data_IF_593144195480
#
_entry.id   IF_593144195480
#
_cell.length_a   1.000
_cell.length_b   1.000
_cell.length_c   1.000
_cell.angle_alpha   90.00
_cell.angle_beta   90.00
_cell.angle_gamma   90.00
#
_symmetry.space_group_name_H-M   'P 1'
#
loop_
_entity.id
_entity.type
_entity.pdbx_description
1 polymer ?
#
# COMPACT_ATOMS: atom_id res chain seq x y z
N UNK A 1 -4.37 -2.47 -13.06
CA UNK A 1 -2.49 -2.07 -12.97
C UNK A 1 -1.61 -3.70 -13.87
N UNK A 2 -0.48 -2.89 -14.56
CA UNK A 2 0.03 -3.73 -15.09
C UNK A 2 -0.11 -5.05 -14.81
N UNK A 3 0.27 -5.56 -13.73
CA UNK A 3 0.06 -7.02 -13.85
C UNK A 3 -1.27 -8.04 -13.90
N UNK A 4 -2.26 -7.18 -14.21
CA UNK A 4 -3.45 -7.73 -14.60
C UNK A 4 -3.74 -7.01 -15.99
N UNK A 5 -2.92 -6.24 -16.85
CA UNK A 5 -3.06 -5.83 -18.06
C UNK A 5 -1.90 -5.51 -18.89
N UNK A 6 -0.62 -6.07 -18.30
CA UNK A 6 0.38 -5.87 -19.18
C UNK A 6 0.36 -6.77 -20.33
N UNK A 7 -0.25 -8.05 -20.39
CA UNK A 7 0.30 -9.17 -21.42
C UNK A 7 -1.61 -9.10 -22.35
N UNK A 8 -1.91 -7.94 -22.23
CA UNK A 8 -3.03 -7.85 -23.22
C UNK A 8 -2.91 -8.48 -24.72
N UNK A 9 -1.69 -7.13 -24.97
CA UNK A 9 -1.50 -7.46 -26.32
C UNK A 9 -1.14 -8.75 -27.41
N UNK A 10 -0.67 -9.53 -25.89
CA UNK A 10 -0.16 -10.93 -26.49
C UNK A 10 -1.40 -11.95 -27.07
N UNK A 11 -3.04 -11.52 -26.50
CA UNK A 11 -4.55 -12.30 -26.71
C UNK A 11 -5.46 -11.23 -27.87
N UNK A 12 -4.61 -10.13 -28.46
CA UNK A 12 -5.35 -9.73 -29.01
C UNK A 12 -5.23 -10.19 -30.31
N UNK A 13 -6.31 -10.35 -31.11
CA UNK A 13 -6.48 -10.87 -33.02
C UNK A 13 -7.03 -10.08 -33.38
N UNK A 14 -7.36 -9.93 -34.89
CA UNK A 14 -8.04 -9.33 -35.63
C UNK A 14 -9.61 -8.71 -35.21
N UNK A 15 -10.16 -9.50 -34.82
CA UNK A 15 -11.40 -9.57 -34.35
C UNK A 15 -11.66 -9.11 -32.71
N UNK A 16 -10.81 -8.81 -31.83
CA UNK A 16 -10.51 -8.29 -30.85
C UNK A 16 -11.16 -7.50 -30.22
N UNK A 17 -12.04 -6.90 -29.34
CA UNK A 17 -12.31 -5.46 -28.75
C UNK A 17 -12.15 -5.43 -27.45
N UNK A 18 -11.26 -4.62 -27.23
CA UNK A 18 -11.08 -4.39 -25.99
C UNK A 18 -11.82 -3.37 -25.25
N UNK A 19 -12.58 -3.78 -24.07
CA UNK A 19 -13.20 -2.88 -23.19
C UNK A 19 -13.12 -2.80 -21.60
N UNK A 20 -12.90 -1.24 -21.59
CA UNK A 20 -12.47 -0.78 -20.47
C UNK A 20 -13.52 0.73 -19.54
N UNK A 21 -13.33 0.95 -18.54
CA UNK A 21 -13.95 2.26 -17.81
C UNK A 21 -13.98 3.15 -18.64
N UNK A 22 -14.47 4.12 -18.66
CA UNK A 22 -14.36 5.43 -19.78
C UNK A 22 -12.43 6.08 -19.26
N UNK A 23 -12.50 5.80 -17.77
CA UNK A 23 -11.27 6.32 -16.85
C UNK A 23 -10.30 5.91 -17.34
N UNK A 24 -9.67 4.58 -17.99
CA UNK A 24 -8.82 4.17 -18.17
C UNK A 24 -7.60 4.70 -18.83
N UNK A 25 -8.23 5.39 -19.90
CA UNK A 25 -6.62 5.85 -20.66
C UNK A 25 -6.16 7.48 -19.62
N UNK A 26 -7.02 7.84 -19.16
CA UNK A 26 -6.62 9.07 -17.93
C UNK A 26 -5.80 8.26 -16.81
N UNK A 27 -6.25 6.99 -16.68
CA UNK A 27 -5.38 6.56 -15.67
C UNK A 27 -3.83 5.85 -15.69
N UNK A 28 -3.91 5.41 -17.47
CA UNK A 28 -2.55 5.05 -17.88
C UNK A 28 -1.90 6.27 -18.54
N UNK A 29 -2.33 7.27 -18.65
CA UNK A 29 -1.77 8.63 -18.93
C UNK A 29 -0.97 9.42 -17.15
N UNK A 30 -1.54 9.08 -16.07
CA UNK A 30 -1.43 9.22 -15.20
C UNK A 30 -0.02 8.12 -14.70
N UNK A 31 -0.09 7.42 -14.81
CA UNK A 31 1.22 6.22 -14.31
C UNK A 31 2.09 6.37 -15.11
N UNK A 32 2.23 6.69 -16.66
CA UNK A 32 3.26 6.88 -17.63
C UNK A 32 3.73 8.29 -16.97
N UNK A 33 3.21 9.57 -16.68
CA UNK A 33 3.41 10.25 -16.58
C UNK A 33 4.23 10.61 -15.42
N UNK A 34 4.41 9.94 -14.17
CA UNK A 34 5.19 9.80 -13.06
C UNK A 34 5.73 7.72 -12.71
N UNK A 35 5.70 7.51 -14.06
CA UNK A 35 6.51 5.65 -13.55
C UNK A 35 7.75 6.00 -13.41
N UNK A 36 8.90 6.44 -13.31
CA UNK A 36 10.00 6.52 -12.98
C UNK A 36 10.09 6.46 -11.45
N UNK A 37 9.08 7.67 -10.85
CA UNK A 37 8.98 7.87 -9.44
C UNK A 37 8.27 6.96 -8.83
N UNK A 38 7.64 6.58 -9.24
CA UNK A 38 6.61 4.57 -9.25
C UNK A 38 7.72 3.52 -9.10
N UNK A 39 8.57 3.34 -10.25
CA UNK A 39 9.60 2.06 -10.09
C UNK A 39 10.45 2.40 -8.91
N UNK A 40 10.87 3.60 -8.63
CA UNK A 40 12.03 3.68 -7.50
C UNK A 40 11.41 3.54 -6.14
N UNK A 41 10.13 4.10 -5.89
CA UNK A 41 9.33 3.36 -4.91
C UNK A 41 8.67 2.34 -4.37
N UNK A 42 8.65 1.46 -6.01
CA UNK A 42 8.30 0.45 -5.75
C UNK A 42 9.02 -0.99 -5.24
N UNK A 43 10.24 -0.34 -6.02
CA UNK A 43 11.31 -1.78 -6.33
C UNK A 43 11.97 -2.21 -4.44
N UNK A 44 11.79 -1.00 -3.60
CA UNK A 44 11.99 -2.23 -2.16
C UNK A 44 11.12 -3.54 -1.50
N UNK A 45 9.50 -3.13 -2.60
CA UNK A 45 8.88 -4.47 -2.24
C UNK A 45 8.71 -5.65 -3.18
N UNK A 46 9.22 -5.20 -4.38
CA UNK A 46 9.01 -6.45 -5.49
C UNK A 46 10.55 -6.77 -6.26
N UNK A 47 11.82 -6.47 -5.58
CA UNK A 47 12.93 -6.55 -5.66
C UNK A 47 13.34 -7.92 -6.02
N UNK A 48 12.87 -8.95 -4.71
CA UNK A 48 12.80 -10.29 -5.00
C UNK A 48 12.05 -11.12 -6.08
N UNK A 49 10.83 -10.43 -6.21
CA UNK A 49 10.09 -11.05 -7.03
C UNK A 49 10.45 -10.29 -8.62
N UNK A 50 10.99 -9.47 -8.90
CA UNK A 50 11.25 -8.92 -9.99
C UNK A 50 12.74 -9.85 -10.38
N UNK A 51 13.48 -10.18 -9.88
CA UNK A 51 14.77 -11.09 -9.80
C UNK A 51 14.22 -12.61 -9.99
N UNK A 52 13.35 -12.98 -9.51
CA UNK A 52 13.18 -14.04 -9.82
C UNK A 52 12.48 -14.45 -11.48
N UNK A 53 11.87 -13.79 -11.39
CA UNK A 53 10.99 -13.29 -12.92
C UNK A 53 11.75 -13.20 -14.13
N UNK A 54 13.15 -12.43 -13.53
CA UNK A 54 13.95 -12.07 -14.69
C UNK A 54 15.05 -13.52 -15.20
N UNK A 55 14.84 -14.06 -13.84
CA UNK A 55 15.82 -15.47 -13.89
C UNK A 55 14.86 -16.77 -15.02
N UNK A 56 13.66 -16.50 -14.57
CA UNK A 56 12.77 -17.40 -15.29
C UNK A 56 12.52 -17.01 -16.68
N UNK A 57 12.55 -15.93 -16.86
CA UNK A 57 12.79 -15.36 -18.69
C UNK A 57 13.86 -15.62 -18.77
N UNK A 58 14.79 -15.39 -18.36
CA UNK A 58 16.42 -16.05 -18.99
C UNK A 58 16.59 -17.28 -19.38
N UNK A 59 16.00 -18.15 -18.37
CA UNK A 59 15.94 -20.06 -18.31
C UNK A 59 15.39 -20.51 -19.31
N UNK A 60 13.64 -19.51 -19.34
CA UNK A 60 12.96 -20.38 -20.14
C UNK A 60 12.50 -19.30 -21.61
N UNK A 61 13.22 -18.36 -22.05
CA UNK A 61 12.28 -17.23 -22.88
C UNK A 61 13.60 -16.54 -23.83
N UNK A 62 14.77 -16.98 -23.37
CA UNK A 62 15.97 -16.94 -24.40
C UNK A 62 16.26 -15.29 -24.27
N UNK A 63 16.22 -14.79 -22.36
CA UNK A 63 16.03 -13.46 -22.14
C UNK A 63 15.39 -11.90 -22.15
N UNK A 64 14.79 -12.25 -23.13
CA UNK A 64 13.71 -11.41 -23.82
C UNK A 64 12.56 -10.98 -23.06
N UNK A 65 12.87 -10.02 -22.34
CA UNK A 65 11.23 -9.29 -21.86
C UNK A 65 10.38 -8.97 -22.68
N UNK A 66 9.14 -9.92 -22.79
CA UNK A 66 7.99 -8.79 -23.87
C UNK A 66 7.64 -7.63 -22.83
N UNK A 67 7.45 -6.74 -23.74
CA UNK A 67 6.97 -5.22 -23.55
C UNK A 67 5.32 -5.64 -22.82
N UNK A 68 5.50 -4.31 -21.93
CA UNK A 68 3.75 -4.84 -21.50
C UNK A 68 2.93 -3.75 -21.83
N UNK A 69 1.84 -4.42 -22.18
CA UNK A 69 0.89 -3.88 -23.11
C UNK A 69 0.06 -2.47 -22.11
N UNK A 70 -0.17 -1.47 -22.98
CA UNK A 70 -0.80 -0.23 -22.36
C UNK A 70 -2.06 0.42 -23.70
N UNK A 71 -2.59 -0.95 -23.89
CA UNK A 71 -3.81 -0.95 -24.86
C UNK A 71 -4.80 0.06 -24.55
N UNK A 72 -4.83 0.67 -25.79
CA UNK A 72 -5.73 1.59 -25.61
C UNK A 72 -7.45 1.02 -26.07
N UNK A 73 -8.40 1.38 -25.47
CA UNK A 73 -9.85 0.31 -25.27
C UNK A 73 -10.53 0.99 -26.55
N UNK A 74 -11.02 -0.45 -27.36
CA UNK A 74 -12.01 -0.08 -28.34
C UNK A 74 -13.16 0.34 -27.73
N UNK A 75 -13.55 -0.41 -26.78
CA UNK A 75 -15.32 0.18 -26.21
C UNK A 75 -15.18 0.61 -24.97
N UNK A 76 -15.47 1.63 -24.33
CA UNK A 76 -15.73 1.88 -23.17
C UNK A 76 -17.28 2.57 -22.91
N UNK A 77 -17.41 2.60 -21.30
CA UNK A 77 -18.16 2.75 -20.35
C UNK A 77 -18.28 3.19 -19.04
N UNK A 78 -19.31 4.23 -19.09
CA UNK A 78 -18.99 4.81 -17.73
C UNK A 78 -19.69 4.09 -16.30
N UNK A 79 -20.92 3.14 -16.38
CA UNK A 79 -21.41 2.91 -15.00
C UNK A 79 -21.45 1.09 -15.72
N UNK A 80 -21.96 0.85 -15.91
CA UNK A 80 -22.98 -0.61 -16.39
C UNK A 80 -22.33 -0.80 -18.27
N UNK A 81 -22.26 -1.94 -18.30
CA UNK A 81 -21.91 -2.37 -19.49
C UNK A 81 -22.30 -3.97 -19.27
N UNK A 82 -23.57 -3.78 -20.40
CA UNK A 82 -23.77 -5.73 -20.25
C UNK A 82 -23.59 -6.00 -21.97
N UNK A 83 -23.02 -7.05 -22.31
CA UNK A 83 -22.19 -7.81 -23.10
C UNK A 83 -22.58 -9.38 -23.53
N UNK A 84 -23.34 -9.90 -24.46
CA UNK A 84 -23.26 -11.36 -24.57
C UNK A 84 -22.49 -11.82 -25.74
N UNK A 85 -21.96 -12.80 -25.72
CA UNK A 85 -20.73 -13.35 -26.18
C UNK A 85 -21.11 -14.96 -26.51
N UNK A 86 -21.17 -15.32 -27.78
CA UNK A 86 -21.46 -17.02 -27.65
C UNK A 86 -22.87 -17.23 -26.70
N UNK A 87 -23.32 -16.64 -26.52
CA UNK A 87 -24.17 -17.14 -25.46
C UNK A 87 -23.82 -16.95 -23.56
N UNK A 88 -22.84 -16.13 -23.73
CA UNK A 88 -22.25 -16.16 -21.95
C UNK A 88 -22.84 -14.78 -22.55
N UNK A 89 -23.67 -14.60 -20.79
CA UNK A 89 -24.14 -13.19 -20.63
C UNK A 89 -22.91 -12.72 -19.63
N UNK A 90 -22.42 -11.21 -19.46
CA UNK A 90 -21.47 -10.40 -19.06
C UNK A 90 -21.95 -9.25 -18.65
N UNK A 91 -22.15 -8.84 -17.44
CA UNK A 91 -22.24 -7.45 -16.97
C UNK A 91 -20.84 -7.02 -16.18
N UNK A 92 -20.53 -6.29 -16.92
CA UNK A 92 -19.14 -4.85 -16.36
C UNK A 92 -19.79 -4.02 -15.24
N UNK A 93 -19.35 -4.02 -14.03
CA UNK A 93 -19.75 -2.63 -13.36
C UNK A 93 -18.48 -2.17 -12.86
N UNK A 94 -18.43 -0.70 -13.08
CA UNK A 94 -17.65 0.03 -12.51
C UNK A 94 -17.63 -0.06 -11.00
N UNK A 95 -16.48 -0.31 -10.59
CA UNK A 95 -15.83 -0.77 -8.56
C UNK A 95 -14.87 0.39 -8.53
N UNK A 96 -14.99 1.58 -8.49
CA UNK A 96 -13.16 2.61 -7.82
C UNK A 96 -13.32 2.39 -6.07
N UNK A 97 -12.53 2.76 -6.29
CA UNK A 97 -12.24 3.32 -4.59
C UNK A 97 -11.45 1.67 -3.64
N UNK A 98 -11.22 0.55 -4.01
CA UNK A 98 -10.54 -0.47 -3.99
C UNK A 98 -9.21 -0.49 -4.42
N UNK A 99 -8.88 -0.04 -5.48
CA UNK A 99 -7.54 0.60 -6.54
C UNK A 99 -7.25 1.36 -7.38
N UNK A 100 -7.84 1.14 -8.53
CA UNK A 100 -7.46 2.48 -9.19
C UNK A 100 -8.98 2.97 -9.99
N UNK A 101 -9.03 4.22 -10.56
CA UNK A 101 -10.42 4.86 -10.70
C UNK A 101 -10.79 4.71 -11.60
N UNK A 102 -10.40 3.86 -12.64
CA UNK A 102 -11.26 2.94 -13.84
C UNK A 102 -11.32 1.33 -13.51
N UNK A 103 -11.07 0.98 -12.07
CA UNK A 103 -11.52 -0.05 -11.54
C UNK A 103 -12.75 -0.37 -11.96
N UNK A 104 -12.89 -1.89 -12.35
CA UNK A 104 -14.17 -2.95 -12.81
C UNK A 104 -14.22 -4.19 -12.14
N UNK A 105 -15.54 -5.04 -12.07
CA UNK A 105 -15.79 -6.01 -11.98
C UNK A 105 -16.81 -6.40 -13.00
N UNK A 106 -16.38 -7.89 -13.02
CA UNK A 106 -17.18 -8.53 -14.29
C UNK A 106 -17.92 -9.73 -13.49
N UNK A 107 -19.40 -9.56 -13.96
CA UNK A 107 -20.16 -10.56 -13.50
C UNK A 107 -20.63 -11.56 -14.56
N UNK A 108 -20.66 -12.88 -14.32
CA UNK A 108 -21.51 -14.10 -15.11
C UNK A 108 -22.62 -14.62 -13.88
N UNK A 109 -24.04 -13.40 -14.54
CA UNK A 109 -24.85 -13.55 -13.93
C UNK A 109 -25.39 -15.03 -13.93
N UNK A 110 -25.57 -15.46 -15.33
CA UNK A 110 -26.02 -17.27 -15.19
C UNK A 110 -25.18 -18.09 -14.50
N UNK A 111 -24.30 -17.47 -14.36
CA UNK A 111 -23.33 -18.58 -13.59
C UNK A 111 -22.79 -18.55 -12.25
N UNK A 112 -23.73 -17.35 -11.45
CA UNK A 112 -23.13 -16.93 -10.39
C UNK A 112 -21.48 -16.36 -9.87
N UNK A 113 -21.03 -16.27 -10.66
CA UNK A 113 -19.37 -16.18 -11.22
C UNK A 113 -19.24 -14.23 -11.27
N UNK A 114 -18.29 -13.78 -10.16
CA UNK A 114 -17.84 -12.18 -10.12
C UNK A 114 -16.22 -12.23 -10.10
N UNK A 115 -15.95 -11.68 -11.20
CA UNK A 115 -13.97 -11.40 -10.76
C UNK A 115 -14.05 -9.73 -10.62
N UNK A 116 -13.46 -9.73 -9.36
CA UNK A 116 -13.38 -8.35 -9.04
C UNK A 116 -12.11 -8.02 -9.04
N UNK A 117 -11.12 -8.47 -9.82
CA UNK A 117 -9.90 -7.90 -9.78
C UNK A 117 -8.96 -7.39 -8.51
N UNK A 118 -8.48 -6.40 -8.59
CA UNK A 118 -8.07 -5.71 -7.30
C UNK A 118 -8.97 -4.70 -6.32
N UNK A 119 -10.38 -5.13 -6.65
CA UNK A 119 -11.35 -4.21 -6.10
C UNK A 119 -10.49 -4.69 -4.12
N UNK A 120 -10.54 -5.47 -3.48
CA UNK A 120 -10.34 -5.61 -2.36
C UNK A 120 -8.75 -6.22 -2.04
N UNK A 121 -8.08 -5.18 -2.73
CA UNK A 121 -6.39 -5.48 -2.76
C UNK A 121 -6.19 -6.74 -3.32
N UNK A 122 -4.93 -7.38 -2.52
CA UNK A 122 -4.36 -8.13 -3.01
C UNK A 122 -4.66 -9.63 -1.74
N UNK A 123 -5.39 -9.59 -0.87
CA UNK A 123 -5.72 -10.66 0.49
C UNK A 123 -7.38 -10.51 0.70
N UNK A 124 -8.17 -10.90 -0.20
CA UNK A 124 -9.65 -11.18 0.17
C UNK A 124 -9.96 -11.16 1.80
N UNK A 125 -10.96 -10.57 2.18
CA UNK A 125 -11.07 -10.87 3.80
C UNK A 125 -10.15 -10.01 4.57
N UNK A 126 -9.46 -9.05 4.19
CA UNK A 126 -8.53 -8.01 5.23
C UNK A 126 -8.70 -6.70 4.37
N UNK A 127 -8.50 -5.93 5.38
CA UNK A 127 -8.97 -4.21 5.32
C UNK A 127 -7.95 -3.78 4.21
N UNK A 128 -8.76 -3.09 3.34
CA UNK A 128 -8.42 -2.34 2.04
C UNK A 128 -7.28 -1.54 2.03
N UNK A 129 -6.73 -1.87 1.32
CA UNK A 129 -4.96 -0.81 1.22
C UNK A 129 -5.59 0.81 0.50
N UNK A 130 -6.05 1.39 1.53
CA UNK A 130 -6.37 3.11 0.89
C UNK A 130 -5.82 3.56 0.64
N UNK A 131 -4.58 3.56 1.18
CA UNK A 131 -2.90 4.35 1.07
C UNK A 131 -2.07 2.96 0.57
N UNK A 132 -1.24 3.42 -0.24
CA UNK A 132 -0.21 2.68 -0.56
C UNK A 132 1.26 3.73 -0.32
N UNK A 133 2.46 2.72 0.77
CA UNK A 133 3.74 3.32 0.92
C UNK A 133 4.35 3.74 -0.47
N UNK A 134 4.07 2.68 -1.48
CA UNK A 134 4.76 3.34 -2.46
C UNK A 134 4.58 4.97 -3.30
N UNK A 135 3.38 5.07 -2.76
CA UNK A 135 2.63 6.23 -3.33
C UNK A 135 1.78 6.04 -4.60
N UNK A 136 0.46 6.44 -4.03
CA UNK A 136 -0.39 6.58 -5.21
C UNK A 136 -1.29 7.84 -4.77
N UNK A 137 -2.46 8.16 -5.43
CA UNK A 137 -3.69 8.66 -4.75
C UNK A 137 -4.02 7.95 -3.95
N UNK A 138 -4.62 8.59 -2.62
CA UNK A 138 -5.27 7.86 -1.70
C UNK A 138 -6.66 7.22 -2.48
N UNK A 139 -7.36 6.36 -1.65
CA UNK A 139 -8.71 5.90 -2.17
C UNK A 139 -9.93 5.95 -0.93
N UNK A 140 -10.91 6.26 -1.01
CA UNK A 140 -11.69 6.98 -0.66
C UNK A 140 -12.72 5.80 0.55
N UNK A 141 -12.61 5.72 1.50
CA UNK A 141 -13.33 4.68 2.12
C UNK A 141 -14.81 4.77 1.82
N UNK A 142 -15.45 5.91 1.66
CA UNK A 142 -16.99 5.90 1.19
C UNK A 142 -17.16 5.07 -0.24
N UNK A 143 -16.36 5.61 -0.59
CA UNK A 143 -16.20 5.20 -2.46
C UNK A 143 -15.52 3.76 -2.31
N UNK A 144 -14.99 3.34 -1.83
CA UNK A 144 -14.95 1.40 -1.64
C UNK A 144 -16.24 1.01 -1.13
N UNK A 145 -16.65 1.03 -0.01
CA UNK A 145 -17.98 0.65 0.59
C UNK A 145 -19.10 0.66 -0.38
N UNK A 146 -19.13 1.54 -1.50
CA UNK A 146 -20.42 1.47 -2.43
C UNK A 146 -20.15 0.49 -3.47
N UNK A 147 -18.98 0.26 -3.92
CA UNK A 147 -18.32 -0.66 -4.51
C UNK A 147 -18.71 -1.88 -4.10
N UNK A 148 -18.18 -2.11 -2.79
CA UNK A 148 -18.24 -3.63 -2.32
C UNK A 148 -19.72 -3.82 -1.88
N UNK A 149 -20.86 -2.74 -2.18
CA UNK A 149 -22.05 -2.88 -1.53
C UNK A 149 -22.54 -3.32 -3.31
N UNK A 150 -21.92 -2.80 -4.20
CA UNK A 150 -22.34 -2.88 -5.68
C UNK A 150 -22.17 -4.73 -6.14
N UNK A 151 -20.89 -5.24 -5.67
CA UNK A 151 -20.81 -6.61 -5.81
C UNK A 151 -21.40 -7.41 -4.67
N UNK A 152 -21.56 -7.22 -3.53
CA UNK A 152 -23.01 -7.91 -2.74
C UNK A 152 -24.25 -7.93 -3.28
N UNK A 153 -24.70 -6.94 -4.06
CA UNK A 153 -25.90 -7.21 -4.63
C UNK A 153 -26.16 -7.98 -6.01
N UNK A 154 -24.77 -8.52 -6.18
CA UNK A 154 -24.34 -9.15 -7.26
C UNK A 154 -25.09 -11.01 -6.84
N UNK A 155 -24.62 -11.13 -5.48
CA UNK A 155 -25.38 -12.35 -4.80
C UNK A 155 -24.28 -13.38 -5.26
N UNK A 156 -23.45 -13.61 -5.33
CA UNK A 156 -22.17 -14.44 -6.12
C UNK A 156 -22.01 -15.41 -5.39
N UNK A 157 -21.95 -17.22 -5.95
CA UNK A 157 -21.62 -18.17 -5.35
C UNK A 157 -20.02 -18.41 -5.62
N UNK A 158 -19.31 -17.69 -6.39
CA UNK A 158 -18.00 -17.71 -6.47
C UNK A 158 -17.37 -15.97 -6.96
N UNK A 159 -16.57 -15.76 -6.00
CA UNK A 159 -15.86 -14.68 -6.26
C UNK A 159 -14.06 -14.73 -6.53
N UNK A 160 -13.75 -14.28 -7.80
CA UNK A 160 -12.75 -14.30 -8.38
C UNK A 160 -11.85 -12.87 -7.65
N UNK A 161 -11.12 -12.79 -6.99
CA UNK A 161 -10.37 -11.97 -7.03
C UNK A 161 -8.42 -11.88 -8.42
N UNK A 162 -8.07 -10.80 -8.27
CA UNK A 162 -7.34 -10.59 -8.97
C UNK A 162 -5.62 -11.42 -8.44
N UNK A 163 -5.55 -11.58 -7.30
CA UNK A 163 -4.89 -12.08 -6.33
C UNK A 163 -5.38 -13.36 -5.43
N UNK A 164 -5.07 -14.35 -5.27
CA UNK A 164 -5.26 -15.60 -4.44
C UNK A 164 -6.15 -16.71 -5.30
N UNK A 165 -6.45 -17.30 -4.50
CA UNK A 165 -7.65 -18.61 -4.81
C UNK A 165 -9.18 -17.92 -4.98
N UNK A 166 -10.20 -18.84 -6.07
CA UNK A 166 -11.54 -18.16 -5.85
C UNK A 166 -12.03 -18.70 -4.06
N UNK A 167 -12.84 -17.45 -4.07
CA UNK A 167 -13.55 -17.72 -2.87
C UNK A 167 -15.13 -18.62 -3.33
N UNK A 168 -15.48 -19.23 -2.39
CA UNK A 168 -16.86 -20.12 -3.13
C UNK A 168 -17.49 -20.19 -2.07
N UNK A 169 -18.93 -20.22 -2.12
CA UNK A 169 -20.05 -19.91 -1.29
C UNK A 169 -20.87 -18.57 -1.02
N UNK A 170 -21.97 -18.54 -1.33
CA UNK A 170 -22.92 -17.58 -1.51
C UNK A 170 -22.83 -16.79 0.05
N UNK A 171 -23.40 -18.01 1.13
CA UNK A 171 -23.33 -17.08 2.61
C UNK A 171 -22.04 -16.63 3.17
N UNK A 172 -21.06 -17.59 2.89
CA UNK A 172 -19.52 -16.91 2.90
C UNK A 172 -19.34 -15.93 2.46
N UNK A 173 -19.40 -15.69 1.32
CA UNK A 173 -18.62 -14.21 0.61
C UNK A 173 -19.89 -13.26 1.37
N UNK A 174 -20.79 -13.35 1.41
CA UNK A 174 -22.07 -12.30 1.67
C UNK A 174 -20.93 -12.07 3.23
N UNK A 175 -21.50 -12.99 4.11
CA UNK A 175 -20.53 -12.20 5.57
C UNK A 175 -18.69 -12.04 5.71
N UNK A 176 -18.12 -12.26 4.86
CA UNK A 176 -17.19 -11.52 4.64
C UNK A 176 -17.25 -10.39 4.13
N UNK A 177 -17.78 -9.89 2.87
CA UNK A 177 -18.05 -8.16 2.39
C UNK A 177 -19.08 -8.01 3.22
N UNK A 178 -20.06 -8.43 4.49
CA UNK A 178 -20.60 -7.85 5.60
C UNK A 178 -19.19 -7.14 6.18
N UNK A 179 -19.09 -7.88 6.84
CA UNK A 179 -17.61 -7.90 7.85
C UNK A 179 -16.64 -6.92 6.88
N UNK A 180 -15.96 -7.12 6.11
CA UNK A 180 -15.16 -5.66 5.38
C UNK A 180 -15.63 -4.55 5.63
N UNK A 181 -16.90 -4.60 4.87
CA UNK A 181 -17.71 -2.96 4.86
C UNK A 181 -18.04 -2.52 6.36
N UNK A 182 -18.56 -3.46 7.02
CA UNK A 182 -18.64 -2.79 8.54
C UNK A 182 -17.57 -1.94 9.38
N UNK A 183 -16.11 -2.98 9.20
CA UNK A 183 -15.04 -2.48 9.65
C UNK A 183 -14.31 -1.30 9.08
N UNK A 184 -14.42 -0.90 7.66
CA UNK A 184 -14.21 0.08 6.54
C UNK A 184 -15.33 1.31 7.58
N UNK A 185 -16.46 0.82 7.69
CA UNK A 185 -17.62 2.39 8.08
C UNK A 185 -16.66 2.62 9.66
N UNK A 186 -16.94 1.54 10.19
CA UNK A 186 -16.41 1.33 11.53
C UNK A 186 -14.96 2.53 11.64
N UNK A 187 -13.79 2.20 10.98
CA UNK A 187 -12.77 3.12 10.84
C UNK A 187 -13.28 4.47 10.42
N UNK A 188 -13.89 4.52 9.40
CA UNK A 188 -13.68 5.96 8.48
C UNK A 188 -14.78 6.78 9.87
N UNK A 189 -15.92 6.16 10.46
CA UNK A 189 -16.73 7.38 11.48
C UNK A 189 -16.13 7.25 12.77
N UNK A 190 -15.24 6.25 12.92
CA UNK A 190 -14.08 6.91 14.36
C UNK A 190 -13.22 7.95 14.18
N UNK A 191 -12.73 8.03 13.11
CA UNK A 191 -11.84 8.74 12.55
C UNK A 191 -12.37 9.95 12.60
N UNK A 192 -13.81 10.51 11.20
CA UNK A 192 -14.23 11.29 11.24
C UNK A 192 -14.76 12.04 12.68
N UNK A 193 -15.58 11.64 13.59
CA UNK A 193 -15.99 11.73 15.23
C UNK A 193 -14.76 12.11 15.69
N UNK A 194 -13.51 11.37 15.91
CA UNK A 194 -12.29 12.42 16.06
C UNK A 194 -12.00 13.44 15.50
N UNK A 195 -11.85 13.49 14.60
CA UNK A 195 -11.75 14.58 13.38
C UNK A 195 -12.46 16.04 14.51
N UNK A 196 -13.79 15.78 14.79
CA UNK A 196 -14.74 16.81 14.93
C UNK A 196 -14.65 17.16 16.07
N UNK A 197 -13.73 16.29 17.11
CA UNK A 197 -13.43 16.03 18.36
C UNK A 197 -12.27 17.07 18.95
N UNK A 198 -11.59 17.71 17.09
CA UNK A 198 -10.13 18.32 17.60
C UNK A 198 -9.06 16.77 17.71
N UNK A 199 -9.23 16.03 17.69
CA UNK A 199 -8.32 14.77 17.87
C UNK A 199 -7.16 15.35 16.58
N UNK A 200 -5.81 15.14 16.63
CA UNK A 200 -4.92 14.95 16.21
C UNK A 200 -4.19 13.90 15.10
N UNK A 201 -4.03 13.67 14.17
CA UNK A 201 -4.08 12.36 13.35
C UNK A 201 -3.09 11.55 13.97
N UNK A 202 -1.94 11.90 14.66
CA UNK A 202 -1.26 10.71 15.28
C UNK A 202 -1.77 10.06 16.58
N UNK A 203 -2.78 10.56 17.08
CA UNK A 203 -3.44 10.04 17.81
C UNK A 203 -4.28 9.13 17.71
N UNK A 204 -5.38 9.28 16.70
CA UNK A 204 -6.21 8.49 16.07
C UNK A 204 -5.87 7.71 15.64
N UNK A 205 -4.36 7.45 14.94
CA UNK A 205 -3.64 6.41 14.33
C UNK A 205 -3.30 5.64 15.57
N UNK A 206 -3.36 5.92 16.83
CA UNK A 206 -3.26 4.69 18.14
C UNK A 206 -4.34 4.07 18.91
N UNK A 207 -5.71 4.89 18.85
CA UNK A 207 -6.74 4.91 19.21
C UNK A 207 -7.47 3.93 18.62
N UNK A 208 -7.41 4.37 17.17
CA UNK A 208 -8.59 3.30 16.64
C UNK A 208 -8.58 1.92 16.18
N UNK A 209 -8.36 0.61 17.22
CA UNK A 209 -8.49 -0.47 16.50
C UNK A 209 -9.56 -1.27 16.27
N UNK A 210 -9.81 -2.36 15.33
CA UNK A 210 -10.99 -2.77 15.03
C UNK A 210 -11.36 -3.47 16.41
N UNK A 211 -12.85 -3.43 16.75
CA UNK A 211 -13.64 -3.86 17.96
C UNK A 211 -13.24 -5.89 17.42
N UNK A 212 -13.13 -6.71 18.22
CA UNK A 212 -13.21 -8.08 18.07
C UNK A 212 -14.02 -8.72 17.26
N UNK A 213 -15.73 -8.07 16.69
CA UNK A 213 -16.63 -8.89 15.91
C UNK A 213 -16.33 -8.03 14.52
N UNK A 214 -15.75 -7.09 14.27
CA UNK A 214 -15.01 -6.67 13.06
C UNK A 214 -13.21 -6.84 12.84
N UNK A 215 -13.28 -7.66 13.47
CA UNK A 215 -11.57 -7.77 13.30
C UNK A 215 -11.64 -8.55 11.59
N UNK A 216 -10.61 -8.05 11.26
CA UNK A 216 -10.00 -8.57 9.83
C UNK A 216 -8.78 -8.41 9.64
N UNK A 217 -7.85 -9.37 8.56
CA UNK A 217 -6.51 -9.55 8.82
C UNK A 217 -6.03 -8.07 8.04
N UNK A 218 -4.79 -7.53 8.47
CA UNK A 218 -4.07 -6.05 7.87
C UNK A 218 -2.95 -6.74 7.39
N UNK A 219 -3.12 -7.27 6.45
CA UNK A 219 -1.73 -8.15 5.52
C UNK A 219 -0.73 -7.35 4.66
N UNK A 220 -2.25 -6.59 3.83
CA UNK A 220 -1.98 -5.55 2.92
C UNK A 220 -2.30 -4.17 3.26
N UNK A 221 -3.50 -3.86 3.50
CA UNK A 221 -3.97 -2.76 4.12
C UNK A 221 -3.60 -2.60 5.48
N UNK A 222 -3.82 -1.47 6.18
CA UNK A 222 -3.52 -1.11 7.68
C UNK A 222 -4.48 -0.08 7.69
N UNK A 223 -5.38 -0.58 9.30
CA UNK A 223 -6.17 0.58 9.97
C UNK A 223 -5.24 1.54 10.34
N UNK A 224 -4.12 1.34 10.97
CA UNK A 224 -3.54 2.88 10.71
C UNK A 224 -3.22 3.96 10.19
N UNK A 225 -3.16 3.71 9.13
CA UNK A 225 -2.37 4.17 7.37
C UNK A 225 -4.14 4.80 7.31
N UNK A 226 -4.86 3.88 7.32
CA UNK A 226 -6.32 4.10 6.74
C UNK A 226 -6.83 5.51 7.45
N UNK A 227 -6.76 4.98 8.89
CA UNK A 227 -7.14 6.28 9.64
C UNK A 227 -6.29 7.59 8.93
N UNK A 228 -5.19 8.12 8.92
CA UNK A 228 -4.55 8.46 8.27
C UNK A 228 -5.01 9.12 6.70
N UNK A 229 -4.93 8.37 6.09
CA UNK A 229 -5.77 8.53 4.90
C UNK A 229 -7.19 9.32 4.77
N UNK A 230 -8.07 8.66 5.53
CA UNK A 230 -9.48 9.15 5.79
C UNK A 230 -9.26 11.09 6.06
N UNK A 231 -8.39 10.80 6.83
CA UNK A 231 -8.12 12.16 8.04
C UNK A 231 -7.54 13.03 6.79
N UNK A 232 -7.07 12.97 6.48
CA UNK A 232 -5.55 13.72 4.90
C UNK A 232 -6.82 13.86 3.83
N UNK A 233 -7.58 12.78 3.67
CA UNK A 233 -8.79 13.30 2.32
C UNK A 233 -9.61 14.25 2.50
N UNK A 234 -10.14 14.53 3.87
CA UNK A 234 -11.44 15.38 4.12
C UNK A 234 -10.10 17.06 4.80
N UNK A 235 -9.01 16.92 5.30
CA UNK A 235 -8.23 17.86 5.98
C UNK A 235 -7.51 18.52 5.12
N UNK A 236 -6.86 17.48 4.02
CA UNK A 236 -5.64 17.73 3.34
C UNK A 236 -4.15 17.80 4.17
N UNK A 237 -3.05 18.15 3.84
CA UNK A 237 -1.91 18.08 4.08
C UNK A 237 -1.51 18.61 5.21
N UNK A 238 -2.14 19.49 5.18
CA UNK A 238 -1.81 20.87 7.12
C UNK A 238 -2.72 20.07 7.97
N UNK A 239 -2.02 19.91 9.08
CA UNK A 239 -1.88 19.13 10.24
C UNK A 239 -2.49 20.39 11.45
N UNK A 240 -2.38 21.67 11.34
CA UNK A 240 -2.91 22.56 12.14
C UNK A 240 -2.03 22.28 13.60
N UNK A 241 -0.63 21.32 13.22
CA UNK A 241 0.16 21.56 14.44
C UNK A 241 0.91 22.70 14.58
N UNK A 242 1.61 22.81 13.75
CA UNK A 242 3.12 23.82 13.85
C UNK A 242 2.98 24.53 12.73
N UNK A 243 3.53 26.42 12.95
CA UNK A 243 3.74 26.88 11.68
C UNK A 243 4.85 26.51 11.00
N UNK A 244 5.43 25.98 11.28
CA UNK A 244 6.76 25.24 10.77
C UNK A 244 5.94 24.31 9.44
N UNK A 245 5.18 23.56 9.50
CA UNK A 245 4.37 22.81 8.55
C UNK A 245 3.98 23.72 6.90
N UNK A 246 4.00 24.92 7.23
CA UNK A 246 3.60 26.38 6.28
C UNK A 246 4.84 26.76 5.07
N UNK A 247 6.09 26.18 5.72
CA UNK A 247 7.55 26.30 5.51
C UNK A 247 8.63 25.65 4.58
N UNK A 248 9.31 25.89 4.19
CA UNK A 248 10.46 24.69 3.50
C UNK A 248 11.33 24.42 3.82
N UNK A 249 11.19 24.48 5.39
CA UNK A 249 12.55 23.96 6.49
C UNK A 249 12.18 22.80 6.90
N UNK A 250 12.38 21.69 6.43
CA UNK A 250 12.56 20.42 7.11
C UNK A 250 12.82 20.00 8.98
N UNK A 251 12.33 19.90 9.26
CA UNK A 251 12.09 19.61 10.60
C UNK A 251 13.77 18.76 10.97
N UNK A 252 14.26 17.98 10.29
CA UNK A 252 15.48 17.66 10.28
C UNK A 252 16.56 19.16 9.60
N UNK A 253 15.99 20.00 9.22
CA UNK A 253 17.35 21.18 9.41
C UNK A 253 17.93 21.32 10.62
N UNK A 254 17.24 21.67 12.09
CA UNK A 254 17.88 21.22 13.49
C UNK A 254 18.87 20.87 14.11
N UNK A 255 18.07 19.54 13.10
CA UNK A 255 19.36 18.42 13.68
C UNK A 255 20.87 18.37 14.05
N UNK A 256 21.57 18.97 13.94
CA UNK A 256 22.56 19.71 13.81
C UNK A 256 22.93 20.39 15.24
N UNK A 257 21.85 21.61 15.52
CA UNK A 257 21.41 21.73 16.72
C UNK A 257 21.53 20.90 17.63
N UNK A 258 20.40 20.06 17.75
CA UNK A 258 20.25 19.30 18.67
C UNK A 258 21.28 18.28 18.93
N UNK A 259 21.80 17.83 18.05
CA UNK A 259 23.36 17.06 18.36
C UNK A 259 24.68 18.30 19.20
N UNK A 260 24.48 18.84 19.01
CA UNK A 260 25.44 19.75 20.13
C UNK A 260 25.15 20.18 21.14
N UNK A 261 23.82 20.50 21.30
CA UNK A 261 23.04 20.58 22.65
C UNK A 261 22.92 19.36 23.02
N UNK A 262 22.96 18.56 22.84
CA UNK A 262 23.15 16.53 23.35
C UNK A 262 24.65 16.57 23.85
N UNK A 263 25.20 17.05 23.05
CA UNK A 263 26.92 16.87 23.38
C UNK A 263 27.69 15.85 22.68
N UNK A 264 26.66 15.41 21.67
CA UNK A 264 27.68 15.12 20.31
C UNK A 264 26.52 13.50 20.24
N UNK A 265 27.46 12.98 18.79
CA UNK A 265 25.86 12.19 18.09
C UNK A 265 25.85 10.69 18.94
N UNK A 266 27.06 10.31 20.05
CA UNK A 266 27.08 9.59 20.88
C UNK A 266 26.50 9.31 21.66
N UNK A 267 25.91 10.75 22.67
CA UNK A 267 24.86 11.01 23.57
C UNK A 267 23.44 10.65 22.90
N UNK A 268 23.41 11.18 21.92
CA UNK A 268 22.24 10.90 21.50
C UNK A 268 21.98 8.91 21.17
N UNK A 269 23.00 8.72 20.61
CA UNK A 269 23.13 7.20 20.85
C UNK A 269 22.63 6.22 21.68
N UNK A 270 23.54 6.29 22.66
CA UNK A 270 22.93 5.61 24.14
C UNK A 270 21.22 6.28 24.70
N UNK A 271 21.09 7.39 24.35
CA UNK A 271 19.53 7.80 24.70
C UNK A 271 18.58 6.96 23.49
N UNK A 272 19.03 7.09 22.36
CA UNK A 272 18.31 6.28 21.43
C UNK A 272 18.26 4.29 22.41
N UNK A 273 19.67 4.20 21.91
CA UNK A 273 19.80 2.62 22.98
C UNK A 273 18.79 2.72 24.08
N UNK A 274 18.46 3.13 24.96
CA UNK A 274 18.22 3.47 26.33
C UNK A 274 16.45 2.89 26.04
N UNK A 275 15.81 4.07 25.10
CA UNK A 275 14.81 4.39 24.38
C UNK A 275 14.14 2.10 23.63
N UNK A 276 14.84 1.89 22.97
CA UNK A 276 14.58 0.67 22.41
C UNK A 276 14.76 -0.66 23.47
N UNK A 277 15.65 -0.33 24.48
CA UNK A 277 15.58 -1.09 25.43
C UNK A 277 14.07 -1.11 26.80
N UNK A 278 13.79 -0.12 26.56
CA UNK A 278 12.51 0.59 27.11
C UNK A 278 11.23 0.00 26.65
N UNK A 279 11.12 -0.90 25.18
CA UNK A 279 10.41 -1.27 24.29
C UNK A 279 9.81 -0.22 23.03
N UNK A 280 10.31 0.92 23.41
CA UNK A 280 9.88 2.35 22.15
C UNK A 280 11.01 2.54 21.20
N UNK A 281 10.97 0.98 20.16
CA UNK A 281 11.49 0.91 19.10
C UNK A 281 11.58 2.54 17.90
N UNK A 282 10.27 3.05 18.22
CA UNK A 282 9.87 3.88 17.20
C UNK A 282 10.45 5.53 17.60
N UNK A 283 10.43 5.55 18.44
CA UNK A 283 11.25 6.50 19.30
C UNK A 283 12.76 5.94 19.00
N UNK A 284 13.20 5.23 19.50
CA UNK A 284 14.79 5.18 19.39
C UNK A 284 15.06 5.22 17.66
N UNK A 285 14.40 5.38 16.81
CA UNK A 285 14.36 5.51 15.13
C UNK A 285 15.18 6.79 15.55
N UNK A 286 13.55 7.76 15.77
CA UNK A 286 13.83 9.16 15.61
C UNK A 286 15.07 9.44 16.23
N UNK A 287 15.70 8.96 17.67
CA UNK A 287 16.59 10.16 18.02
C UNK A 287 17.40 9.17 17.26
N UNK A 288 18.07 8.22 16.68
CA UNK A 288 19.38 7.58 15.86
C UNK A 288 19.29 8.21 14.73
N UNK A 289 18.27 8.61 14.10
CA UNK A 289 18.35 9.65 12.77
C UNK A 289 18.98 10.68 12.89
N UNK A 290 18.64 11.33 14.18
CA UNK A 290 19.08 12.64 14.60
C UNK A 290 20.20 12.42 14.42
N UNK A 291 21.18 11.36 15.34
CA UNK A 291 22.35 11.27 15.23
C UNK A 291 23.13 10.99 13.92
N UNK A 292 22.62 10.23 13.36
CA UNK A 292 22.98 9.65 11.52
C UNK A 292 22.90 11.15 10.56
N UNK A 293 21.67 11.86 11.00
CA UNK A 293 22.04 13.23 10.44
C UNK A 293 22.71 14.05 10.74
N UNK A 294 23.85 13.90 11.45
CA UNK A 294 25.31 14.84 11.91
C UNK A 294 26.36 14.19 11.55
N UNK A 295 26.16 12.50 11.49
CA UNK A 295 27.57 11.41 11.48
C UNK A 295 26.96 10.70 11.03
N UNK A 296 26.28 10.18 9.77
CA UNK A 296 25.58 9.40 9.12
C UNK A 296 26.39 7.35 9.02
N UNK A 297 27.99 7.54 9.58
CA UNK A 297 28.79 6.18 10.01
C UNK A 297 28.77 6.17 11.22
N UNK A 298 27.95 7.05 12.56
CA UNK A 298 27.78 6.71 13.85
C UNK A 298 27.21 5.17 14.00
N UNK A 299 28.74 4.41 14.51
CA UNK A 299 28.52 2.81 14.69
C UNK A 299 27.16 2.49 15.79
N UNK A 300 27.57 3.10 17.16
CA UNK A 300 26.26 3.22 17.79
C UNK A 300 24.85 3.13 17.32
N UNK A 301 24.78 4.53 16.78
CA UNK A 301 23.13 4.94 15.98
C UNK A 301 22.72 3.70 15.38
N UNK A 302 23.58 3.21 13.82
CA UNK A 302 23.54 1.92 13.13
C UNK A 302 23.07 1.04 13.60
N UNK A 303 23.87 0.53 14.87
CA UNK A 303 23.41 -0.75 15.57
C UNK A 303 22.04 -0.60 16.25
N UNK A 304 21.46 0.63 16.61
CA UNK A 304 20.56 0.75 17.18
C UNK A 304 19.38 0.55 16.24
N UNK A 305 19.71 1.52 15.38
CA UNK A 305 18.53 1.42 14.02
C UNK A 305 18.40 0.02 13.49
N UNK A 306 19.62 -0.60 13.34
CA UNK A 306 19.50 -2.36 13.23
C UNK A 306 18.19 -3.20 14.07
N UNK A 307 18.96 -2.54 15.31
CA UNK A 307 18.11 -3.86 16.04
C UNK A 307 16.66 -3.24 16.98
N UNK A 308 16.43 -1.68 16.22
CA UNK A 308 15.10 -1.76 15.93
C UNK A 308 14.35 -2.06 15.21
N UNK A 309 14.96 -2.23 13.91
CA UNK A 309 14.10 -2.69 12.92
C UNK A 309 13.99 -4.13 12.85
N UNK A 310 14.78 -4.82 13.18
CA UNK A 310 14.45 -6.09 13.54
C UNK A 310 13.32 -6.42 14.58
N UNK A 311 13.44 -5.47 15.94
CA UNK A 311 11.95 -5.70 16.25
C UNK A 311 10.71 -5.66 15.52
N UNK A 312 10.36 -4.60 15.13
CA UNK A 312 8.93 -4.18 14.06
C UNK A 312 9.32 -4.85 12.99
N UNK A 313 10.04 -5.65 12.78
CA UNK A 313 9.95 -6.95 11.31
C UNK A 313 9.34 -8.06 11.62
N UNK A 314 10.09 -8.34 13.25
CA UNK A 314 10.16 -9.58 13.75
C UNK A 314 8.08 -9.72 14.02
N UNK A 315 7.54 -8.25 14.16
CA UNK A 315 6.17 -8.00 14.87
C UNK A 315 5.23 -7.80 13.64
N UNK A 316 5.62 -7.59 12.61
CA UNK A 316 5.00 -7.19 11.33
C UNK A 316 4.50 -8.66 10.41
N UNK A 317 3.26 -8.33 10.42
CA UNK A 317 2.16 -9.29 9.22
C UNK A 317 2.17 -8.29 8.12
N UNK A 318 2.14 -7.09 7.93
CA UNK A 318 1.87 -6.71 6.75
C UNK A 318 2.88 -6.37 5.80
N UNK A 319 2.82 -7.24 4.76
CA UNK A 319 3.13 -6.73 3.53
C UNK A 319 4.38 -5.40 3.39
N UNK A 320 3.73 -4.38 2.92
CA UNK A 320 3.99 -3.14 2.63
C UNK A 320 5.09 -2.94 3.56
N UNK A 321 4.71 -3.27 5.16
CA UNK A 321 6.06 -2.36 6.20
C UNK A 321 7.02 -3.62 6.34
N UNK A 322 6.57 -4.71 6.34
CA UNK A 322 7.61 -5.87 6.45
C UNK A 322 8.59 -5.66 5.30
N UNK A 323 8.54 -5.44 3.91
CA UNK A 323 9.02 -5.09 2.84
C UNK A 323 10.06 -3.52 3.23
N UNK A 324 9.67 -2.79 3.90
CA UNK A 324 10.19 -1.67 3.90
C UNK A 324 11.44 -2.32 5.16
N UNK A 325 10.93 -2.48 6.09
CA UNK A 325 11.73 -2.85 7.29
C UNK A 325 13.27 -4.05 6.71
N UNK A 326 12.82 -4.64 6.04
CA UNK A 326 13.70 -5.71 5.44
C UNK A 326 14.58 -4.28 4.43
N UNK A 327 14.46 -3.68 4.08
CA UNK A 327 14.93 -3.10 2.80
C UNK A 327 15.73 -2.11 3.62
N UNK A 328 15.54 -1.11 5.10
CA UNK A 328 15.93 -0.56 5.80
C UNK A 328 17.44 -1.56 6.86
N UNK A 329 17.12 -2.59 6.84
CA UNK A 329 17.76 -3.43 7.71
C UNK A 329 19.12 -3.61 6.48
N UNK A 330 18.67 -3.96 5.50
CA UNK A 330 19.91 -4.27 3.99
C UNK A 330 21.10 -3.03 3.87
N UNK A 331 20.13 -1.64 3.97
CA UNK A 331 20.94 -0.76 4.13
C UNK A 331 21.92 -0.45 5.14
N UNK A 332 21.18 -0.24 6.37
CA UNK A 332 21.78 -0.45 7.56
C UNK A 332 22.97 -0.95 7.42
N UNK A 333 22.53 -2.01 7.73
CA UNK A 333 24.06 -3.69 7.75
C UNK A 333 25.20 -3.11 6.93
N UNK A 334 24.87 -3.01 5.51
CA UNK A 334 25.59 -2.48 4.47
C UNK A 334 26.37 -1.40 5.14
N UNK A 335 26.26 -0.67 5.48
CA UNK A 335 26.32 1.22 6.65
C UNK A 335 27.11 0.43 7.54
N UNK A 336 27.02 -0.24 8.27
CA UNK A 336 27.63 -0.74 9.70
C UNK A 336 28.99 -1.75 9.17
N UNK A 337 29.17 -2.69 7.89
CA UNK A 337 30.22 -3.18 7.09
C UNK A 337 30.99 -2.07 7.13
N UNK A 338 30.24 -1.10 6.13
CA UNK A 338 31.56 -0.01 5.47
C UNK A 338 32.22 0.61 6.79
N UNK A 339 31.43 1.16 8.07
CA UNK A 339 32.17 2.02 8.84
C UNK A 339 33.26 0.82 9.79
N UNK A 340 32.90 -0.60 9.70
CA UNK A 340 33.76 -0.99 10.68
C UNK A 340 34.68 -1.51 9.52
N UNK A 341 34.66 -1.99 8.32
CA UNK A 341 35.89 -1.93 7.52
C UNK A 341 36.78 -0.67 7.60
N UNK A 342 36.58 0.25 7.19
CA UNK A 342 37.18 1.96 7.33
C UNK A 342 37.86 1.66 9.17
N UNK A 343 37.68 1.74 9.57
CA UNK A 343 38.18 1.63 11.21
C UNK A 343 39.11 0.40 11.13
N UNK A 344 38.83 -0.59 10.49
CA UNK A 344 39.82 -1.21 10.50
C UNK A 344 41.51 -1.10 9.86
N UNK A 345 41.09 -0.46 8.77
CA UNK A 345 42.40 0.15 7.97
C UNK A 345 42.95 1.68 8.40
N UNK A 346 42.17 1.99 9.52
CA UNK A 346 43.19 3.21 10.09
C UNK A 346 43.71 3.01 11.31
#
# INVERSE_FOLDING_TARGET
HVDHVGGADLFREECTELVAHANNQAHQADDSRISAFRAMRSGFAFAETIAKAFQYIQQNMGGSIPPQSRPTPDITFDDRLELELGGLRMDLLWTPGGETTDSMVISLPDHEIVFTGNLFSALFGHFPNLVTIRGDRYREALVFIESLERVRALEPEILLPGHGGPVVGKETIQEELIRLRDAVQYVHDETVKGMNHGKAVHSLMREIQLPPELEVGQGYGKVSWSVRAIWETYAGWFHHSSTTELYDVPQRAVHGDLVELAGGTDAIAERAASKLEAGEPVEAIHLAEVALSADATNVAAVEVMIAAHEKLESESENFWLTQWLRKQLADHRGTLGAAKAKKARS
#
